data_IF_402924104503
#
_entry.id   IF_402924104503
#
_cell.length_a   1.000
_cell.length_b   1.000
_cell.length_c   1.000
_cell.angle_alpha   90.00
_cell.angle_beta   90.00
_cell.angle_gamma   90.00
#
_symmetry.space_group_name_H-M   'P 1'
#
loop_
_entity.id
_entity.type
_entity.pdbx_description
1 polymer ?
#
# COMPACT_ATOMS: atom_id res chain seq x y z
N UNK A 1 23.71 -10.37 5.30
CA UNK A 1 22.81 -9.48 4.55
C UNK A 1 23.13 -7.68 4.82
N UNK A 2 24.30 -7.39 5.15
CA UNK A 2 24.92 -6.14 5.05
C UNK A 2 25.33 -5.77 4.21
N UNK A 3 26.03 -6.60 3.78
CA UNK A 3 26.60 -6.39 2.50
C UNK A 3 26.35 -5.79 1.06
N UNK A 4 24.78 -6.35 0.72
CA UNK A 4 24.37 -6.55 0.33
C UNK A 4 23.15 -5.15 -0.16
N UNK A 5 23.10 -4.44 1.46
CA UNK A 5 22.62 -3.37 1.74
C UNK A 5 23.56 -2.18 1.55
N UNK A 6 24.94 -2.33 1.76
CA UNK A 6 25.42 -1.02 1.72
C UNK A 6 26.30 -1.40 0.12
N UNK A 7 26.18 -2.49 -0.28
CA UNK A 7 26.29 -2.19 -2.03
C UNK A 7 25.10 -1.58 -2.63
N UNK A 8 24.01 -1.39 -2.60
CA UNK A 8 22.52 -0.73 -2.62
C UNK A 8 23.05 0.80 -2.83
N UNK A 9 23.34 1.23 -1.49
CA UNK A 9 23.89 2.93 -1.35
C UNK A 9 25.11 2.92 -1.66
N UNK A 10 25.84 2.33 -2.31
CA UNK A 10 26.43 2.96 -3.16
C UNK A 10 26.38 3.08 -4.65
N UNK A 11 25.34 3.13 -5.27
CA UNK A 11 24.78 2.72 -6.68
C UNK A 11 24.56 4.22 -7.18
N UNK A 12 24.61 5.04 -7.95
CA UNK A 12 24.51 6.50 -8.48
C UNK A 12 22.98 6.91 -8.21
N UNK A 13 21.80 5.92 -8.44
CA UNK A 13 20.70 6.20 -8.21
C UNK A 13 20.58 6.98 -6.53
N UNK A 14 20.48 6.09 -5.75
CA UNK A 14 21.31 5.64 -4.28
C UNK A 14 21.78 7.33 -3.63
N UNK A 15 23.29 7.60 -4.37
CA UNK A 15 23.90 8.76 -3.44
C UNK A 15 23.07 9.70 -4.37
N UNK A 16 22.32 9.89 -5.65
CA UNK A 16 21.62 11.01 -6.05
C UNK A 16 20.70 11.07 -5.13
N UNK A 17 19.83 10.27 -4.66
CA UNK A 17 18.46 10.80 -4.08
C UNK A 17 19.19 10.76 -2.51
N UNK A 18 20.18 10.43 -1.69
CA UNK A 18 20.75 11.08 -0.70
C UNK A 18 21.49 12.10 -0.21
N UNK A 19 22.07 12.51 -1.68
CA UNK A 19 22.62 13.97 -1.52
C UNK A 19 21.70 15.04 -1.97
N UNK A 20 20.40 14.72 -2.54
CA UNK A 20 19.86 15.80 -3.31
C UNK A 20 18.02 15.68 -1.69
N UNK A 21 18.21 16.76 -1.48
CA UNK A 21 16.82 17.34 -0.58
C UNK A 21 16.05 17.27 -1.26
N UNK A 22 15.73 18.10 -2.39
CA UNK A 22 15.02 18.27 -3.12
C UNK A 22 14.24 17.22 -3.80
N UNK A 23 15.23 16.66 -4.47
CA UNK A 23 14.78 15.02 -4.76
C UNK A 23 14.77 13.90 -3.95
N UNK A 24 14.91 14.29 -2.70
CA UNK A 24 14.34 13.01 -1.78
C UNK A 24 12.73 13.79 -1.08
N UNK A 25 12.61 14.65 -1.38
CA UNK A 25 11.24 15.58 -0.79
C UNK A 25 10.32 15.52 -1.95
N UNK A 26 10.96 15.19 -3.37
CA UNK A 26 9.65 15.25 -4.55
C UNK A 26 9.60 13.24 -4.21
N UNK A 27 10.22 12.51 -3.99
CA UNK A 27 10.15 11.18 -4.48
C UNK A 27 9.04 10.79 -2.98
N UNK A 28 9.33 11.40 -1.92
CA UNK A 28 8.29 11.70 -0.54
C UNK A 28 7.29 11.87 -1.23
N UNK A 29 6.88 13.24 -2.00
CA UNK A 29 5.42 13.62 -1.90
C UNK A 29 4.79 12.69 -3.11
N UNK A 30 5.65 11.94 -3.91
CA UNK A 30 4.48 11.31 -5.02
C UNK A 30 4.69 9.65 -4.38
N UNK A 31 5.50 9.55 -3.30
CA UNK A 31 5.03 8.01 -2.55
C UNK A 31 4.18 8.51 -2.03
N UNK A 32 3.57 9.50 -0.89
CA UNK A 32 2.69 9.61 -0.25
C UNK A 32 0.87 9.44 -1.48
N UNK A 33 1.68 10.38 -2.26
CA UNK A 33 0.05 10.56 -3.08
C UNK A 33 -0.08 9.23 -4.13
N UNK A 34 0.94 8.45 -3.93
CA UNK A 34 0.45 6.69 -4.42
C UNK A 34 0.32 6.43 -3.17
N UNK A 35 0.66 6.27 -2.00
CA UNK A 35 -0.04 5.66 -0.78
C UNK A 35 -1.85 6.30 -0.49
N UNK A 36 -1.55 7.27 -0.66
CA UNK A 36 -2.84 8.10 -0.69
C UNK A 36 -3.82 7.53 -2.18
N UNK A 37 -3.19 7.33 -2.85
CA UNK A 37 -4.54 6.68 -4.00
C UNK A 37 -4.44 5.64 -3.36
N UNK A 38 -3.97 4.45 -3.17
CA UNK A 38 -4.06 2.96 -2.46
C UNK A 38 -5.12 2.76 -1.57
N UNK A 39 -4.86 3.60 -0.47
CA UNK A 39 -5.42 4.14 1.34
C UNK A 39 -7.17 4.24 0.67
N UNK A 40 -7.20 5.67 -0.56
CA UNK A 40 -8.94 5.77 -0.58
C UNK A 40 -9.21 4.64 -1.60
N UNK A 41 -8.90 4.17 -2.65
CA UNK A 41 -9.25 3.19 -3.55
C UNK A 41 -9.72 1.59 -2.43
N UNK A 42 -8.71 1.79 -1.82
CA UNK A 42 -8.84 0.26 -0.68
C UNK A 42 -10.33 0.47 -0.02
N UNK A 43 -10.27 1.87 0.57
CA UNK A 43 -11.57 2.16 1.54
C UNK A 43 -12.45 2.27 0.90
N UNK A 44 -12.94 2.69 -0.68
CA UNK A 44 -14.36 2.48 -1.44
C UNK A 44 -14.70 1.47 -1.67
N UNK A 45 -13.29 0.50 -1.55
CA UNK A 45 -13.41 -1.04 -2.27
C UNK A 45 -14.25 -1.65 -1.40
N UNK A 46 -13.67 -1.68 0.00
CA UNK A 46 -14.40 -2.36 1.38
C UNK A 46 -15.61 -1.53 1.21
N UNK A 47 -15.50 -0.67 1.68
CA UNK A 47 -17.39 0.01 1.92
C UNK A 47 -18.03 -0.46 0.87
N UNK A 48 -17.60 -0.34 -0.24
CA UNK A 48 -19.21 -1.26 -1.49
C UNK A 48 -19.41 -2.38 -0.89
N UNK A 49 -18.02 -3.09 -0.33
CA UNK A 49 -18.24 -4.43 0.08
C UNK A 49 -19.18 -4.66 0.93
N UNK A 50 -18.82 -3.94 2.58
CA UNK A 50 -19.67 -4.04 3.77
C UNK A 50 -21.26 -3.71 3.02
N UNK A 51 -21.33 -2.83 1.98
CA UNK A 51 -22.64 -2.42 1.48
C UNK A 51 -22.90 -0.97 2.33
N UNK A 52 -21.80 -0.17 2.97
CA UNK A 52 -22.03 0.69 3.15
C UNK A 52 -22.12 1.66 2.35
N UNK A 53 -21.61 1.84 1.25
CA UNK A 53 -21.61 2.75 0.17
C UNK A 53 -22.36 2.64 -1.20
N UNK A 54 -22.77 3.72 -1.90
CA UNK A 54 -22.78 3.30 -3.08
C UNK A 54 -24.34 1.99 -3.62
N UNK A 55 -24.78 2.01 -3.06
CA UNK A 55 -25.93 0.95 -2.56
C UNK A 55 -26.83 0.76 -4.08
N UNK A 56 -26.97 1.81 -4.67
CA UNK A 56 -27.48 2.03 -6.03
C UNK A 56 -26.34 1.54 -7.41
N UNK A 57 -25.35 1.42 -6.81
CA UNK A 57 -23.85 0.73 -8.11
C UNK A 57 -23.91 -0.87 -7.82
N UNK A 58 -23.35 -0.89 -9.22
CA UNK A 58 -23.01 -2.72 -8.44
C UNK A 58 -21.64 -2.96 -8.07
N UNK A 59 -21.88 -4.02 -7.54
CA UNK A 59 -20.38 -4.18 -7.07
C UNK A 59 -18.86 -3.90 -8.07
N UNK A 60 -18.87 -4.34 -9.10
CA UNK A 60 -18.32 -4.35 -10.50
C UNK A 60 -18.24 -3.18 -11.11
N UNK A 61 -18.95 -1.93 -10.98
CA UNK A 61 -18.52 -0.74 -11.19
C UNK A 61 -17.84 -0.55 -10.29
N UNK A 62 -17.45 -0.43 -8.82
CA UNK A 62 -17.22 0.31 -8.00
C UNK A 62 -15.63 -0.40 -8.48
N UNK A 63 -15.69 -1.94 -8.32
CA UNK A 63 -14.52 -2.34 -7.17
C UNK A 63 -13.45 -2.70 -9.06
N UNK A 64 -13.88 -2.15 -10.32
CA UNK A 64 -13.56 -2.16 -10.98
C UNK A 64 -12.24 -1.03 -11.03
N UNK A 65 -12.94 -0.04 -11.35
CA UNK A 65 -11.62 1.44 -11.53
C UNK A 65 -11.12 1.49 -9.75
N UNK A 66 -11.75 0.71 -8.45
CA UNK A 66 -10.92 0.94 -7.30
C UNK A 66 -9.74 -0.29 -7.51
N UNK A 67 -9.60 -0.88 -7.97
CA UNK A 67 -8.71 -1.83 -8.02
C UNK A 67 -7.62 -1.43 -8.81
N UNK A 68 -7.93 -0.51 -10.34
CA UNK A 68 -7.20 -0.52 -11.25
C UNK A 68 -6.65 1.17 -10.07
N UNK A 69 -6.98 1.54 -9.46
CA UNK A 69 -6.06 2.99 -8.95
C UNK A 69 -5.47 1.96 -7.77
N UNK A 70 -5.82 0.89 -7.10
CA UNK A 70 -4.97 0.11 -6.00
C UNK A 70 -3.72 0.17 -7.04
N UNK A 71 -3.54 -0.55 -7.75
CA UNK A 71 -2.40 -1.36 -9.00
C UNK A 71 -1.80 -0.01 -8.98
N UNK A 72 -2.37 1.15 -9.48
CA UNK A 72 -1.59 1.93 -10.13
C UNK A 72 -0.71 3.34 -8.74
N UNK A 73 -1.54 2.83 -7.79
CA UNK A 73 -0.99 3.71 -6.54
C UNK A 73 0.12 2.78 -5.84
N UNK A 74 0.23 1.59 -6.27
CA UNK A 74 0.92 0.62 -5.49
C UNK A 74 2.56 0.48 -6.33
N UNK A 75 1.89 1.00 -7.79
CA UNK A 75 3.49 0.83 -8.32
C UNK A 75 4.09 2.31 -8.78
N UNK A 76 3.48 3.10 -8.19
CA UNK A 76 3.77 4.98 -7.78
C UNK A 76 4.57 4.44 -6.66
N UNK A 77 3.99 3.39 -5.44
CA UNK A 77 4.33 4.00 -4.11
C UNK A 77 5.50 2.82 -4.08
N UNK A 78 5.64 1.72 -4.81
CA UNK A 78 6.73 0.84 -4.30
C UNK A 78 7.85 1.63 -5.17
N UNK A 79 7.82 1.67 -6.10
CA UNK A 79 8.96 2.61 -7.17
C UNK A 79 9.69 3.76 -6.68
N UNK A 80 8.69 4.80 -5.98
CA UNK A 80 9.15 5.69 -5.02
C UNK A 80 10.04 5.28 -3.57
N UNK A 81 9.18 4.57 -3.27
CA UNK A 81 9.57 4.07 -2.00
C UNK A 81 10.64 3.04 -2.12
N UNK A 82 11.58 1.86 -3.32
CA UNK A 82 12.46 1.39 -3.37
C UNK A 82 13.42 2.75 -3.80
N UNK A 83 13.32 3.62 -4.91
CA UNK A 83 14.48 4.66 -4.21
C UNK A 83 14.87 5.52 -2.99
N UNK A 84 13.89 5.80 -2.52
CA UNK A 84 14.13 6.12 -0.98
C UNK A 84 14.65 5.22 0.02
N UNK A 85 14.53 3.75 0.05
CA UNK A 85 14.89 2.73 0.52
C UNK A 85 16.03 2.83 -0.16
N UNK A 86 16.40 2.43 -1.00
CA UNK A 86 18.02 2.77 -1.84
C UNK A 86 19.18 3.84 -1.20
N UNK A 87 18.74 4.79 -0.64
CA UNK A 87 19.09 5.93 -0.68
C UNK A 87 19.68 5.80 1.43
N UNK A 88 19.14 4.75 1.47
CA UNK A 88 19.38 4.80 3.00
C UNK A 88 19.17 2.94 3.79
N UNK A 89 19.25 2.30 2.55
CA UNK A 89 19.26 0.87 2.75
C UNK A 89 19.38 0.18 3.95
N UNK A 90 20.49 0.19 4.40
CA UNK A 90 21.65 -0.27 5.95
C UNK A 90 20.63 -0.29 6.94
N UNK A 91 20.48 1.61 7.44
CA UNK A 91 19.42 2.04 8.26
C UNK A 91 18.15 1.44 8.37
N UNK A 92 17.50 1.89 6.98
CA UNK A 92 15.89 1.42 7.39
C UNK A 92 15.51 -0.22 7.12
N UNK A 93 16.72 -1.05 6.35
CA UNK A 93 16.13 -2.44 6.73
C UNK A 93 16.47 -3.09 7.88
N UNK A 94 17.25 -2.28 8.94
CA UNK A 94 17.08 -2.87 10.13
C UNK A 94 16.11 -2.20 11.29
N UNK A 95 15.20 -1.42 10.55
CA UNK A 95 13.94 -0.70 11.35
C UNK A 95 12.93 -1.69 11.59
N UNK A 96 12.53 -1.94 12.67
CA UNK A 96 11.36 -2.55 12.90
C UNK A 96 10.14 -2.63 12.51
N UNK A 97 9.96 -1.04 12.70
CA UNK A 97 8.96 -0.46 11.94
C UNK A 97 8.49 -1.01 10.59
N UNK A 98 9.66 -0.37 9.82
CA UNK A 98 9.58 -0.35 8.47
C UNK A 98 9.20 -2.08 8.27
N UNK A 99 9.76 -3.39 8.52
CA UNK A 99 9.73 -4.46 8.41
C UNK A 99 8.15 -4.99 8.82
N UNK A 100 7.94 -4.44 9.60
CA UNK A 100 6.29 -4.34 10.20
C UNK A 100 5.33 -3.76 8.98
N UNK A 101 5.64 -2.42 8.37
CA UNK A 101 5.20 -1.71 7.37
C UNK A 101 4.85 -2.81 6.04
N UNK A 102 6.33 -3.55 5.61
CA UNK A 102 6.54 -4.18 4.66
C UNK A 102 5.70 -5.52 4.67
N UNK A 103 5.35 -6.32 5.99
CA UNK A 103 4.73 -7.07 5.94
C UNK A 103 2.99 -6.97 5.94
N UNK A 104 2.93 -5.88 6.89
CA UNK A 104 1.38 -5.34 6.32
C UNK A 104 0.73 -5.46 4.62
N UNK A 105 2.13 -4.33 4.31
CA UNK A 105 1.40 -4.34 2.97
C UNK A 105 1.45 -5.39 1.91
N UNK A 106 2.57 -6.12 2.02
CA UNK A 106 2.85 -7.84 1.25
C UNK A 106 0.69 -8.56 1.62
N UNK A 107 0.45 -8.33 2.87
CA UNK A 107 -0.37 -9.11 3.14
C UNK A 107 -1.50 -8.32 3.06
N UNK A 108 -1.83 -7.30 3.33
CA UNK A 108 -2.69 -6.14 2.84
C UNK A 108 -3.11 -6.47 1.48
N UNK A 109 -2.22 -6.27 0.53
CA UNK A 109 -2.75 -6.49 -0.70
C UNK A 109 -2.73 -8.19 -1.51
N UNK A 110 -2.28 -8.72 -0.59
CA UNK A 110 -2.96 -10.48 -1.43
C UNK A 110 -4.19 -10.70 -0.60
N UNK A 111 -4.45 -10.20 0.30
CA UNK A 111 -5.77 -10.42 1.22
C UNK A 111 -6.65 -10.00 0.30
N UNK A 112 -6.31 -8.41 -0.04
CA UNK A 112 -7.28 -7.67 -0.67
C UNK A 112 -7.85 -7.86 -2.40
N UNK A 113 -6.63 -8.56 -3.08
CA UNK A 113 -6.89 -9.38 -4.45
C UNK A 113 -7.45 -10.84 -4.37
N UNK A 114 -7.37 -11.47 -2.81
CA UNK A 114 -7.79 -12.90 -2.47
C UNK A 114 -9.22 -12.76 -2.54
N UNK A 115 -9.62 -11.85 -1.97
CA UNK A 115 -11.41 -11.85 -1.70
C UNK A 115 -11.78 -11.10 -3.26
N UNK A 116 -11.17 -10.26 -3.61
CA UNK A 116 -11.73 -9.65 -4.87
C UNK A 116 -11.80 -10.31 -6.11
N UNK A 117 -11.12 -11.76 -6.21
CA UNK A 117 -11.37 -12.84 -7.26
C UNK A 117 -12.50 -13.40 -6.77
N UNK A 118 -13.05 -13.46 -5.34
CA UNK A 118 -14.29 -13.83 -5.36
C UNK A 118 -16.03 -13.13 -5.60
N UNK A 119 -15.35 -12.14 -5.17
CA UNK A 119 -16.57 -10.63 -5.63
C UNK A 119 -17.23 -10.92 -7.06
N UNK A 120 -16.44 -11.17 -8.02
CA UNK A 120 -16.58 -11.14 -9.66
C UNK A 120 -17.98 -12.39 -9.91
N UNK A 121 -17.53 -13.69 -9.07
CA UNK A 121 -18.27 -15.18 -8.91
C UNK A 121 -19.81 -15.14 -8.73
N UNK A 122 -19.96 -14.18 -7.25
CA UNK A 122 -21.22 -14.25 -6.57
C UNK A 122 -22.29 -13.38 -7.25
N UNK A 123 -23.57 -14.02 -6.89
CA UNK A 123 -24.58 -13.86 -6.82
C UNK A 123 -25.21 -12.67 -6.18
N UNK A 124 -26.32 -11.76 -6.30
CA UNK A 124 -26.74 -10.75 -5.28
C UNK A 124 -27.15 -11.13 -4.43
N UNK A 125 -26.76 -10.50 -3.08
CA UNK A 125 -26.87 -11.07 -1.88
C UNK A 125 -25.22 -11.21 -1.27
N UNK A 126 -25.06 -10.19 -0.21
CA UNK A 126 -23.64 -9.97 0.53
C UNK A 126 -23.56 -11.10 1.11
N UNK A 127 -22.70 -12.37 0.75
CA UNK A 127 -22.81 -13.95 2.26
C UNK A 127 -21.90 -12.91 2.95
N UNK A 128 -22.44 -13.28 4.51
CA UNK A 128 -22.02 -13.14 5.64
C UNK A 128 -20.06 -13.01 5.75
N UNK A 129 -20.04 -13.78 5.11
CA UNK A 129 -18.30 -13.92 4.98
C UNK A 129 -17.63 -13.11 4.13
N UNK A 130 -18.12 -12.86 2.66
CA UNK A 130 -17.63 -11.30 2.51
C UNK A 130 -17.60 -9.84 2.81
N UNK A 131 -18.72 -10.12 3.49
CA UNK A 131 -18.58 -8.63 5.01
C UNK A 131 -17.50 -8.84 5.58
N UNK A 132 -17.17 -9.88 6.64
CA UNK A 132 -16.05 -10.40 7.14
C UNK A 132 -14.28 -10.00 6.09
N UNK A 133 -14.16 -10.71 5.24
CA UNK A 133 -13.58 -10.81 4.45
C UNK A 133 -13.11 -8.85 4.19
N UNK A 134 -14.25 -8.17 3.50
CA UNK A 134 -13.93 -6.78 3.71
C UNK A 134 -13.92 -6.38 5.23
N UNK A 135 -14.00 -6.49 6.05
CA UNK A 135 -13.64 -5.48 7.36
C UNK A 135 -12.54 -5.98 7.77
N UNK A 136 -12.01 -7.45 7.52
CA UNK A 136 -10.44 -7.71 7.31
C UNK A 136 -9.00 -6.97 6.75
N UNK A 137 -10.00 -7.12 5.33
CA UNK A 137 -9.11 -6.35 4.54
C UNK A 137 -9.14 -4.63 5.01
N UNK A 138 -9.90 -4.10 5.16
CA UNK A 138 -9.71 -2.74 5.84
C UNK A 138 -9.25 -2.56 7.00
N UNK A 139 -9.15 -3.05 7.96
CA UNK A 139 -8.19 -3.65 9.09
C UNK A 139 -6.73 -3.22 8.61
N UNK A 140 -6.33 -4.26 8.07
CA UNK A 140 -5.04 -4.76 7.77
C UNK A 140 -4.72 -3.38 7.09
N UNK A 141 -5.21 -2.52 6.27
CA UNK A 141 -5.29 -0.97 5.18
C UNK A 141 -4.86 -0.53 6.07
N UNK A 142 -5.56 -0.56 7.00
CA UNK A 142 -5.79 0.85 8.43
C UNK A 142 -4.55 0.39 9.06
N UNK A 143 -4.15 -0.55 9.55
CA UNK A 143 -3.06 -0.98 10.76
C UNK A 143 -1.76 -0.47 9.13
N UNK A 144 -1.77 -0.23 8.38
CA UNK A 144 -0.66 -0.27 7.10
C UNK A 144 -0.42 1.45 7.40
N UNK A 145 -1.50 1.65 7.41
CA UNK A 145 -1.43 3.53 7.14
C UNK A 145 -0.99 3.73 8.99
N UNK A 146 -1.59 3.42 9.61
CA UNK A 146 -0.78 3.88 11.08
C UNK A 146 0.49 3.33 11.21
N UNK A 147 1.11 2.19 11.07
CA UNK A 147 2.40 1.82 10.82
C UNK A 147 3.71 2.43 10.13
N UNK A 148 2.90 3.03 8.66
CA UNK A 148 3.24 3.97 8.13
C UNK A 148 3.74 5.28 8.54
N UNK A 149 2.71 6.00 9.32
CA UNK A 149 2.57 7.36 10.53
C UNK A 149 3.84 7.09 11.34
N UNK A 150 3.29 5.59 11.85
CA UNK A 150 4.62 5.58 13.20
C UNK A 150 6.04 5.46 12.58
N UNK A 151 6.47 5.18 11.31
CA UNK A 151 7.88 4.92 10.79
C UNK A 151 8.44 6.24 10.29
N UNK A 152 7.07 7.13 9.85
CA UNK A 152 7.90 8.69 9.88
C UNK A 152 7.92 9.62 11.46
N UNK A 153 7.13 9.32 12.40
CA UNK A 153 7.37 9.84 13.55
C UNK A 153 8.16 9.79 14.37
N UNK A 154 8.88 8.04 14.36
CA UNK A 154 10.07 8.09 15.33
C UNK A 154 10.98 7.91 14.55
N UNK A 155 11.36 8.41 13.35
CA UNK A 155 12.85 8.60 12.57
C UNK A 155 13.15 9.85 12.68
#
# INVERSE_FOLDING_TARGET
>A
MDSLFAWIETTSVARATANSLALTAALSAIHLLGFTLVMGSALLANLKRLGALLPQCSVAEVLRPANRAILVGLAISVTTGALLFAARATAVSANGTFQLKMLLLLTAAAFHFAVGRNDYVQRPGVAPWARAGAAVSLSLWFALAVTACAFILLE
#
